data_IF_396306547588
#
_entry.id   IF_396306547588
#
_cell.length_a   1.000
_cell.length_b   1.000
_cell.length_c   1.000
_cell.angle_alpha   90.00
_cell.angle_beta   90.00
_cell.angle_gamma   90.00
#
_symmetry.space_group_name_H-M   'P 1'
#
loop_
_entity.id
_entity.type
_entity.pdbx_description
1 polymer ?
#
# COMPACT_ATOMS: atom_id res chain seq x y z
N UNK A 1 38.02 7.54 8.94
CA UNK A 1 37.19 7.06 9.58
C UNK A 1 36.02 6.68 9.06
N UNK A 2 35.89 5.88 7.97
CA UNK A 2 34.51 5.52 7.13
C UNK A 2 33.78 5.11 7.87
N UNK A 3 32.96 5.38 8.46
CA UNK A 3 31.75 5.03 8.93
C UNK A 3 30.54 6.04 8.55
N UNK A 4 30.33 5.19 6.66
CA UNK A 4 28.76 5.79 6.10
C UNK A 4 28.62 4.72 5.86
N UNK A 5 28.33 4.10 6.95
CA UNK A 5 27.00 2.87 6.83
C UNK A 5 25.65 3.25 6.37
N UNK A 6 25.31 3.10 5.79
CA UNK A 6 24.11 3.41 5.08
C UNK A 6 23.26 2.96 6.31
N UNK A 7 22.87 3.36 7.24
CA UNK A 7 21.57 2.54 7.82
C UNK A 7 20.23 2.27 6.85
N UNK A 8 19.59 1.04 6.69
CA UNK A 8 18.80 0.76 5.85
C UNK A 8 17.64 0.92 6.52
N UNK A 9 16.43 1.59 5.92
CA UNK A 9 15.37 1.52 7.43
C UNK A 9 14.68 1.11 6.70
N UNK A 10 13.63 0.04 8.21
CA UNK A 10 12.82 -0.69 7.97
C UNK A 10 11.62 0.23 7.24
N UNK A 11 10.84 0.21 6.41
CA UNK A 11 9.71 1.03 5.70
C UNK A 11 7.81 0.61 5.92
N UNK A 12 7.88 -1.03 5.81
CA UNK A 12 6.62 -1.15 5.65
C UNK A 12 6.32 -3.27 5.99
N UNK A 13 5.96 -3.68 6.90
CA UNK A 13 5.88 -4.96 6.92
C UNK A 13 4.33 -5.48 6.25
N UNK A 14 4.45 -6.44 5.44
CA UNK A 14 2.85 -7.15 5.24
C UNK A 14 3.43 -8.96 5.78
N UNK A 15 2.17 -9.33 6.42
CA UNK A 15 2.21 -10.60 6.75
C UNK A 15 1.31 -11.77 6.06
N UNK A 16 1.68 -12.89 5.67
CA UNK A 16 1.51 -13.61 5.01
C UNK A 16 0.68 -14.80 6.23
N UNK A 17 -0.04 -14.91 6.14
CA UNK A 17 -0.95 -16.18 6.86
C UNK A 17 -0.57 -17.59 5.84
N UNK A 18 0.23 -18.42 6.38
CA UNK A 18 0.90 -19.57 5.30
C UNK A 18 -0.98 -19.97 5.38
N UNK A 19 -1.18 -20.80 4.08
CA UNK A 19 -2.43 -21.57 3.74
C UNK A 19 -2.16 -23.02 4.19
N UNK A 20 -3.08 -23.55 4.81
CA UNK A 20 -2.57 -25.23 4.72
C UNK A 20 -2.39 -25.70 6.13
N UNK A 21 -2.10 -27.01 6.15
CA UNK A 21 -2.14 -27.46 8.05
C UNK A 21 -0.87 -27.57 8.21
N UNK A 22 0.18 -27.17 7.13
CA UNK A 22 1.77 -27.28 7.38
C UNK A 22 2.16 -25.86 6.62
N UNK A 23 1.70 -24.89 6.40
CA UNK A 23 2.27 -23.35 5.81
C UNK A 23 3.16 -22.94 7.10
N UNK A 24 4.08 -22.14 6.96
CA UNK A 24 4.41 -21.37 7.56
C UNK A 24 3.85 -20.14 7.65
N UNK A 25 3.57 -19.19 8.06
CA UNK A 25 3.49 -17.63 8.10
C UNK A 25 4.85 -17.21 7.73
N UNK A 26 4.76 -16.43 7.46
CA UNK A 26 5.74 -15.36 6.88
C UNK A 26 5.37 -14.02 6.79
N UNK A 27 6.66 -13.05 7.36
CA UNK A 27 6.53 -11.55 7.19
C UNK A 27 7.56 -11.04 5.93
N UNK A 28 6.91 -10.29 5.67
CA UNK A 28 7.75 -9.41 4.04
C UNK A 28 7.75 -8.45 4.63
N UNK A 29 9.15 -7.62 4.57
CA UNK A 29 9.74 -6.70 5.25
C UNK A 29 10.53 -5.68 3.92
N UNK A 30 9.99 -4.59 4.05
CA UNK A 30 11.03 -3.69 2.84
C UNK A 30 11.74 -2.56 3.19
N UNK A 31 12.77 -2.43 2.67
CA UNK A 31 14.08 -1.71 2.89
C UNK A 31 14.03 -0.79 2.34
N UNK A 32 13.81 0.24 2.69
CA UNK A 32 13.93 2.08 2.45
C UNK A 32 14.81 2.38 1.45
N UNK A 33 15.92 2.26 1.66
CA UNK A 33 17.30 3.13 1.63
C UNK A 33 18.09 1.60 0.52
N UNK A 34 17.88 0.37 0.40
CA UNK A 34 18.28 -0.87 -0.21
C UNK A 34 17.64 -1.02 -1.54
N UNK A 35 16.34 -0.44 -1.96
CA UNK A 35 15.54 -0.82 -2.36
C UNK A 35 15.06 -2.52 -2.52
N UNK A 36 15.47 -3.15 -1.66
CA UNK A 36 14.86 -4.77 -0.85
C UNK A 36 13.93 -5.11 -0.22
N UNK A 37 13.56 -5.97 -0.49
CA UNK A 37 12.45 -7.12 0.31
C UNK A 37 13.27 -8.21 0.93
N UNK A 38 12.79 -8.49 1.98
CA UNK A 38 13.14 -9.48 2.92
C UNK A 38 11.53 -10.51 3.60
N UNK A 39 12.01 -11.90 2.59
CA UNK A 39 11.10 -12.69 3.45
C UNK A 39 11.85 -13.23 4.77
N UNK A 40 11.05 -13.00 5.63
CA UNK A 40 10.87 -13.33 7.23
C UNK A 40 10.11 -14.84 7.23
N UNK A 41 10.33 -16.03 7.66
CA UNK A 41 9.88 -16.89 8.29
C UNK A 41 10.36 -16.75 9.55
N UNK A 42 9.01 -16.56 10.62
CA UNK A 42 9.15 -16.31 11.74
C UNK A 42 9.36 -17.64 12.90
N UNK A 43 9.22 -18.98 11.66
CA UNK A 43 10.06 -19.89 12.81
C UNK A 43 11.56 -20.78 12.35
N UNK A 44 12.11 -20.33 11.39
CA UNK A 44 13.21 -20.05 10.86
C UNK A 44 14.04 -19.23 11.51
N UNK A 45 15.51 -19.72 11.97
CA UNK A 45 16.55 -18.97 12.39
C UNK A 45 17.06 -18.00 11.62
N UNK A 46 17.07 -17.68 10.25
CA UNK A 46 17.45 -17.40 9.41
C UNK A 46 16.52 -16.18 8.42
N UNK A 47 16.95 -14.76 8.54
CA UNK A 47 16.50 -13.60 8.08
C UNK A 47 17.26 -13.70 6.18
N UNK A 48 18.04 -14.46 6.02
CA UNK A 48 19.12 -14.27 4.54
C UNK A 48 18.43 -14.33 3.16
N UNK A 49 17.36 -15.16 3.06
CA UNK A 49 16.35 -14.61 1.78
C UNK A 49 15.89 -13.92 0.89
N UNK A 50 16.85 -12.88 0.79
CA UNK A 50 16.80 -11.62 0.35
C UNK A 50 16.04 -11.54 -1.33
N UNK A 51 15.01 -11.26 -2.00
CA UNK A 51 14.00 -10.99 -2.77
C UNK A 51 14.34 -9.47 -3.05
N UNK A 52 14.26 -9.56 -4.71
CA UNK A 52 13.99 -7.84 -4.58
C UNK A 52 12.66 -8.01 -5.74
N UNK A 53 11.90 -8.02 -5.05
CA UNK A 53 10.94 -6.15 -5.71
C UNK A 53 9.78 -5.65 -4.32
N UNK A 54 10.49 -4.68 -4.15
CA UNK A 54 9.55 -4.38 -2.85
C UNK A 54 7.50 -4.18 -3.38
N UNK A 55 6.82 -4.25 -2.04
CA UNK A 55 5.53 -4.75 -2.29
C UNK A 55 4.97 -5.60 -0.70
N UNK A 56 3.77 -5.03 -1.34
CA UNK A 56 2.05 -6.21 0.13
C UNK A 56 1.60 -6.89 -1.10
N UNK A 57 1.09 -7.84 -0.24
CA UNK A 57 1.12 -9.17 -1.04
C UNK A 57 -0.85 -9.22 -1.00
N UNK A 58 -1.51 -10.16 -2.63
CA UNK A 58 -1.98 -10.60 -2.24
C UNK A 58 -2.42 -11.89 -2.89
N UNK A 59 -2.54 -13.13 -2.54
CA UNK A 59 -2.83 -14.78 -3.23
C UNK A 59 -2.30 -15.19 -4.26
N UNK A 60 -1.44 -13.76 -5.22
CA UNK A 60 -0.91 -14.64 -6.21
C UNK A 60 0.07 -13.31 -6.50
N UNK A 61 0.28 -12.23 -6.17
CA UNK A 61 1.11 -11.01 -6.72
C UNK A 61 1.32 -9.93 -5.39
N UNK A 62 2.60 -9.20 -5.53
CA UNK A 62 3.17 -8.59 -4.94
C UNK A 62 3.05 -7.36 -5.50
N UNK A 63 2.36 -6.19 -4.88
CA UNK A 63 2.05 -4.36 -5.02
C UNK A 63 3.54 -3.57 -4.06
N UNK A 64 3.58 -2.98 -5.40
CA UNK A 64 5.20 -1.82 -4.77
C UNK A 64 4.69 -0.57 -5.23
N UNK A 65 5.68 0.16 -3.83
CA UNK A 65 5.91 1.15 -4.35
C UNK A 65 7.30 2.08 -4.70
N UNK A 66 7.75 3.27 -5.33
CA UNK A 66 8.60 3.71 -5.67
C UNK A 66 8.76 5.02 -5.24
N UNK A 67 9.26 5.16 -4.01
CA UNK A 67 9.08 7.09 -3.26
C UNK A 67 9.23 7.57 -4.10
N UNK A 68 10.80 7.40 -4.95
CA UNK A 68 11.72 8.58 -5.53
C UNK A 68 11.07 8.54 -7.02
N UNK A 69 10.15 7.64 -7.68
CA UNK A 69 9.94 7.63 -8.95
C UNK A 69 8.74 7.26 -9.83
N UNK A 70 7.53 7.76 -8.47
CA UNK A 70 6.07 8.08 -8.63
C UNK A 70 5.76 7.16 -9.55
N UNK A 71 5.82 5.43 -9.27
CA UNK A 71 5.21 4.26 -9.92
C UNK A 71 4.90 3.38 -8.57
N UNK A 72 3.77 2.99 -9.39
CA UNK A 72 3.26 1.92 -8.56
C UNK A 72 3.58 0.67 -9.27
N UNK A 73 3.79 -0.64 -8.76
CA UNK A 73 4.32 -1.92 -9.66
C UNK A 73 3.66 -3.15 -8.89
N UNK A 74 3.12 -3.98 -9.74
CA UNK A 74 2.49 -5.21 -9.45
C UNK A 74 3.51 -6.45 -10.34
N UNK A 75 3.85 -7.20 -9.53
CA UNK A 75 4.58 -8.29 -9.80
C UNK A 75 3.84 -10.18 -9.13
N UNK A 76 3.92 -10.92 -10.72
CA UNK A 76 3.63 -11.58 -10.06
C UNK A 76 4.49 -12.95 -9.11
N UNK A 77 4.26 -13.32 -8.14
CA UNK A 77 5.23 -14.44 -7.43
C UNK A 77 5.68 -16.05 -8.29
N UNK A 78 4.31 -16.07 -8.42
CA UNK A 78 4.37 -17.30 -9.85
C UNK A 78 4.95 -16.81 -10.75
N UNK A 79 5.46 -15.97 -11.80
CA UNK A 79 5.70 -15.52 -12.67
C UNK A 79 6.55 -14.40 -12.44
N UNK A 80 7.61 -13.98 -11.92
CA UNK A 80 8.10 -12.69 -11.60
C UNK A 80 7.87 -11.45 -13.18
N UNK A 81 8.05 -12.19 -14.56
CA UNK A 81 8.22 -12.05 -15.96
C UNK A 81 6.60 -11.05 -16.04
N UNK A 82 5.55 -11.34 -15.38
CA UNK A 82 4.21 -10.92 -14.96
C UNK A 82 4.30 -9.84 -14.09
N UNK A 83 4.44 -8.60 -15.14
CA UNK A 83 4.54 -7.50 -14.36
C UNK A 83 3.88 -6.28 -14.95
N UNK A 84 3.46 -5.39 -14.02
CA UNK A 84 2.86 -4.46 -14.25
C UNK A 84 3.23 -3.01 -13.91
N UNK A 85 3.65 -2.02 -14.28
CA UNK A 85 4.48 -0.64 -14.20
C UNK A 85 3.32 0.72 -14.01
N UNK A 86 2.94 1.51 -13.27
CA UNK A 86 1.70 2.23 -13.77
C UNK A 86 2.54 3.94 -12.80
N UNK A 87 2.45 4.32 -13.66
CA UNK A 87 3.02 6.06 -13.61
C UNK A 87 2.07 6.61 -12.64
N UNK A 88 1.89 7.84 -11.79
CA UNK A 88 0.77 8.10 -10.59
C UNK A 88 1.52 9.88 -10.83
N UNK A 89 1.14 10.37 -10.57
CA UNK A 89 0.60 11.92 -10.42
C UNK A 89 1.92 12.28 -9.00
N UNK A 90 1.58 11.73 -8.13
CA UNK A 90 2.14 11.84 -6.54
C UNK A 90 3.27 10.50 -6.04
N UNK A 91 3.71 11.12 -5.43
CA UNK A 91 4.80 9.38 -4.85
C UNK A 91 4.39 9.19 -3.75
N UNK A 92 3.80 7.46 -4.00
CA UNK A 92 2.84 6.65 -3.57
C UNK A 92 3.26 6.53 -2.40
N UNK A 93 2.85 6.50 -1.30
CA UNK A 93 3.05 6.62 0.47
C UNK A 93 2.25 5.29 1.40
N UNK A 94 1.62 4.78 1.05
CA UNK A 94 0.99 3.87 1.62
C UNK A 94 0.26 2.49 0.61
N UNK A 95 0.56 1.22 0.60
CA UNK A 95 -0.39 0.30 -0.38
C UNK A 95 -1.07 -0.65 0.60
N UNK A 96 -2.87 -0.56 -0.06
CA UNK A 96 -3.51 -1.39 0.67
C UNK A 96 -4.34 -2.34 0.22
N UNK A 97 -4.78 -3.34 0.45
CA UNK A 97 -5.12 -4.54 -0.71
C UNK A 97 -6.76 -5.13 0.24
N UNK A 98 -7.61 -4.88 -0.71
CA UNK A 98 -9.12 -4.87 -0.15
C UNK A 98 -9.03 -6.26 -0.08
N UNK A 99 -9.38 -6.90 0.99
CA UNK A 99 -9.35 -8.41 1.33
C UNK A 99 -9.87 -9.54 0.56
N UNK A 100 -11.47 -8.54 0.28
CA UNK A 100 -12.68 -9.52 -0.45
C UNK A 100 -11.97 -9.33 -2.35
N UNK A 101 -11.84 -8.02 -2.53
CA UNK A 101 -12.01 -7.62 -3.80
C UNK A 101 -10.61 -7.69 -4.65
N UNK A 102 -9.77 -7.56 -3.91
CA UNK A 102 -8.52 -7.44 -3.96
C UNK A 102 -8.04 -6.34 -5.05
N UNK A 103 -9.16 -5.58 -4.22
CA UNK A 103 -8.80 -3.93 -5.24
C UNK A 103 -7.73 -3.40 -4.20
N UNK A 104 -6.86 -2.76 -5.09
CA UNK A 104 -5.30 -2.01 -4.70
C UNK A 104 -5.31 -0.49 -4.61
N UNK A 105 -4.94 0.12 -3.28
CA UNK A 105 -5.07 1.07 -2.99
C UNK A 105 -3.54 1.90 -2.80
N UNK A 106 -3.31 2.98 -2.87
CA UNK A 106 -2.15 3.43 -2.76
C UNK A 106 -2.33 5.30 -2.27
N UNK A 107 -2.36 5.57 -1.50
CA UNK A 107 -1.92 7.47 -0.65
C UNK A 107 -0.98 7.91 -1.82
N UNK A 108 -1.08 8.95 -2.54
CA UNK A 108 -0.07 9.46 -3.21
C UNK A 108 0.12 10.77 -2.64
N UNK A 109 1.48 11.28 -1.93
CA UNK A 109 1.93 12.37 -1.47
C UNK A 109 1.88 13.88 -2.69
N UNK A 110 1.70 14.44 -2.05
CA UNK A 110 2.19 15.87 -3.14
C UNK A 110 1.01 16.18 -4.39
N UNK A 111 0.40 15.28 -4.58
CA UNK A 111 -1.29 15.53 -5.36
C UNK A 111 -2.05 15.62 -5.02
N UNK A 112 -2.20 15.24 -3.93
CA UNK A 112 -3.77 15.15 -2.71
C UNK A 112 -4.57 13.87 -3.75
N UNK A 113 -3.76 12.52 -4.41
CA UNK A 113 -4.97 11.97 -4.58
C UNK A 113 -4.39 10.40 -3.93
N UNK A 114 -5.19 9.88 -4.24
CA UNK A 114 -5.66 8.34 -4.05
C UNK A 114 -5.46 7.47 -5.63
N UNK A 115 -4.28 6.57 -5.41
CA UNK A 115 -3.98 5.66 -6.80
C UNK A 115 -5.46 4.80 -6.04
N UNK A 116 -5.60 4.13 -7.44
CA UNK A 116 -6.67 3.04 -6.80
C UNK A 116 -6.84 2.04 -8.57
N UNK A 117 -7.00 0.52 -8.23
CA UNK A 117 -6.44 -0.51 -8.90
C UNK A 117 -7.45 -1.85 -8.49
N UNK A 118 -8.16 -1.90 -9.83
CA UNK A 118 -9.32 -3.02 -9.77
C UNK A 118 -8.90 -3.83 -9.67
N UNK A 119 -8.87 -5.01 -9.67
CA UNK A 119 -8.40 -6.64 -9.73
C UNK A 119 -8.93 -7.29 -11.09
N UNK A 120 -9.47 -6.13 -11.99
CA UNK A 120 -10.24 -6.78 -13.40
C UNK A 120 -9.09 -6.64 -14.09
N UNK A 121 -7.87 -6.63 -13.89
CA UNK A 121 -6.80 -6.74 -14.97
C UNK A 121 -6.81 -5.03 -15.78
N UNK A 122 -7.40 -4.06 -15.32
CA UNK A 122 -7.57 -2.62 -16.06
C UNK A 122 -6.27 -1.59 -15.51
N UNK A 123 -6.72 -0.49 -15.92
CA UNK A 123 -5.53 0.17 -15.61
C UNK A 123 -5.64 0.77 -14.09
N UNK A 124 -5.02 1.25 -13.61
CA UNK A 124 -5.14 1.58 -12.08
C UNK A 124 -5.62 3.57 -12.44
N UNK A 125 -6.86 4.16 -11.65
CA UNK A 125 -7.30 5.19 -11.52
C UNK A 125 -6.72 6.23 -10.55
N UNK A 126 -6.52 7.03 -10.27
CA UNK A 126 -6.49 8.31 -9.65
C UNK A 126 -7.82 9.16 -9.02
N UNK A 127 -8.28 8.87 -8.06
CA UNK A 127 -9.09 9.44 -7.25
C UNK A 127 -8.75 10.87 -6.79
N UNK A 128 -9.06 12.12 -7.01
CA UNK A 128 -8.61 13.25 -5.78
C UNK A 128 -9.34 13.58 -4.63
N UNK A 129 -8.44 13.68 -4.19
CA UNK A 129 -8.68 14.34 -2.32
C UNK A 129 -9.07 15.93 -2.42
N UNK A 130 -10.33 15.71 -2.07
CA UNK A 130 -10.96 17.82 -2.54
C UNK A 130 -10.12 18.49 -1.28
N UNK A 131 -9.83 19.72 -1.06
CA UNK A 131 -9.54 20.56 -0.17
C UNK A 131 -10.46 20.12 0.96
N UNK A 132 -11.58 20.37 0.67
CA UNK A 132 -12.62 19.88 2.22
C UNK A 132 -11.92 19.17 3.17
N UNK A 133 -11.52 17.67 2.50
CA UNK A 133 -11.38 17.02 3.01
C UNK A 133 -10.11 16.52 3.64
N UNK A 134 -9.11 17.07 3.26
CA UNK A 134 -7.46 17.08 3.33
C UNK A 134 -7.08 17.31 2.55
N UNK A 135 -5.76 17.26 2.81
CA UNK A 135 -4.53 17.52 1.22
C UNK A 135 -3.87 15.93 1.45
N UNK A 136 -2.78 15.67 1.91
CA UNK A 136 -2.09 14.74 2.01
C UNK A 136 -2.50 13.28 2.70
N UNK A 137 -2.28 11.86 2.53
CA UNK A 137 -3.01 10.84 2.73
C UNK A 137 -1.48 10.40 3.19
N UNK A 138 -1.86 10.31 4.50
CA UNK A 138 -1.33 9.69 5.84
C UNK A 138 -1.07 8.44 6.55
N UNK A 139 -2.17 7.88 6.34
CA UNK A 139 -2.55 6.71 6.45
C UNK A 139 -3.56 5.93 5.80
N UNK A 140 -3.72 4.11 5.46
CA UNK A 140 -4.46 3.62 4.64
C UNK A 140 -4.79 2.05 5.04
N UNK A 141 -6.20 1.86 5.43
CA UNK A 141 -6.46 0.65 4.94
C UNK A 141 -7.57 0.29 4.52
N UNK A 142 -7.41 -1.13 3.94
CA UNK A 142 -8.51 -1.58 3.22
C UNK A 142 -9.52 -2.55 4.18
N UNK A 143 -11.07 -2.17 4.68
CA UNK A 143 -11.23 -2.54 5.60
C UNK A 143 -12.21 -3.60 4.98
N UNK A 144 -13.09 -4.57 5.82
CA UNK A 144 -13.54 -6.34 5.21
C UNK A 144 -15.29 -5.33 4.62
N UNK A 145 -15.46 -4.76 4.65
CA UNK A 145 -16.88 -3.69 4.80
C UNK A 145 -16.47 -3.84 3.70
N UNK A 146 -15.82 -3.53 2.74
CA UNK A 146 -15.92 -3.12 1.04
C UNK A 146 -15.14 -1.16 0.68
N UNK A 147 -14.77 -1.44 2.19
CA UNK A 147 -13.96 0.17 1.63
C UNK A 147 -12.26 0.22 2.07
N UNK A 148 -11.85 1.32 1.11
CA UNK A 148 -10.59 1.67 1.60
C UNK A 148 -10.49 2.91 3.10
N UNK A 149 -10.09 2.93 4.00
CA UNK A 149 -10.10 3.89 4.94
C UNK A 149 -8.54 4.77 5.19
N UNK A 150 -8.98 6.01 4.64
CA UNK A 150 -7.90 7.19 4.36
C UNK A 150 -7.68 8.33 5.86
N UNK A 151 -6.61 8.19 6.02
CA UNK A 151 -6.08 9.56 7.26
C UNK A 151 -5.41 10.54 6.19
N UNK A 152 -6.27 11.63 6.32
CA UNK A 152 -5.38 12.60 5.58
C UNK A 152 -4.47 14.30 6.77
N UNK A 153 -3.76 14.78 6.26
CA UNK A 153 -3.14 15.68 6.76
C UNK A 153 -4.39 16.78 6.38
N UNK A 154 -4.90 17.66 7.33
CA UNK A 154 -4.93 19.13 7.41
C UNK A 154 -3.62 19.90 6.81
N UNK A 155 -4.28 21.02 6.15
CA UNK A 155 -3.08 22.19 6.50
C UNK A 155 -3.84 23.39 7.32
N UNK A 156 -2.48 24.60 7.42
CA UNK A 156 -3.45 25.50 7.80
C UNK A 156 -4.69 26.33 7.54
N UNK A 157 -4.65 26.27 6.16
CA UNK A 157 -5.86 26.71 5.49
C UNK A 157 -6.98 25.77 5.36
N UNK A 158 -7.01 24.47 5.69
CA UNK A 158 -8.03 23.91 5.23
C UNK A 158 -7.65 22.44 5.63
N UNK A 159 -8.46 21.53 6.06
CA UNK A 159 -8.64 20.15 6.49
C UNK A 159 -8.39 20.23 7.96
N UNK A 160 -8.91 19.21 8.68
CA UNK A 160 -8.73 19.06 10.66
C UNK A 160 -8.22 17.80 10.68
N UNK A 161 -7.42 16.87 9.48
CA UNK A 161 -6.61 15.72 9.60
C UNK A 161 -7.90 14.76 9.71
N UNK A 162 -8.80 14.66 8.66
CA UNK A 162 -10.37 14.19 8.17
C UNK A 162 -9.73 12.69 7.68
N UNK A 163 -10.81 11.21 8.43
CA UNK A 163 -10.82 9.93 8.05
C UNK A 163 -11.96 10.23 6.97
N UNK A 164 -11.75 9.59 5.67
CA UNK A 164 -12.25 9.56 4.15
C UNK A 164 -12.81 7.61 3.39
N UNK A 165 -14.06 7.50 3.69
CA UNK A 165 -13.96 6.28 2.68
C UNK A 165 -13.93 6.34 1.49
N UNK A 166 -13.43 5.98 0.70
CA UNK A 166 -13.76 6.09 -0.85
C UNK A 166 -14.72 4.51 -1.13
N UNK A 167 -15.93 5.22 -1.50
CA UNK A 167 -17.17 4.16 -1.65
C UNK A 167 -17.83 4.61 -3.34
N UNK A 168 -17.85 3.01 -4.01
CA UNK A 168 -18.89 2.95 -5.28
C UNK A 168 -20.18 3.66 -5.27
N UNK A 169 -20.37 5.02 -5.10
CA UNK A 169 -22.12 5.42 -5.75
C UNK A 169 -23.28 5.57 -3.95
N UNK A 170 -23.29 6.55 -3.01
CA UNK A 170 -24.60 7.32 -2.67
C UNK A 170 -25.01 6.37 -1.54
N UNK A 171 -25.46 7.13 -0.18
CA UNK A 171 -25.59 8.57 -0.09
C UNK A 171 -26.22 9.13 1.34
N UNK A 172 -25.46 10.50 1.75
CA UNK A 172 -26.05 11.33 2.87
C UNK A 172 -25.86 10.65 4.55
N UNK A 173 -25.39 11.14 5.67
CA UNK A 173 -24.77 12.57 6.40
C UNK A 173 -23.89 12.27 7.08
N UNK A 174 -23.10 12.88 7.14
CA UNK A 174 -21.73 13.51 8.58
C UNK A 174 -22.59 13.01 9.56
N UNK A 175 -21.47 12.02 10.82
CA UNK A 175 -19.47 11.54 10.84
C UNK A 175 -19.37 10.49 11.43
N UNK A 176 -18.38 9.90 11.51
CA UNK A 176 -17.81 8.67 12.08
C UNK A 176 -18.54 7.52 11.84
N UNK A 177 -17.90 6.37 11.82
CA UNK A 177 -17.83 5.32 11.15
C UNK A 177 -19.06 4.38 10.67
N UNK A 178 -19.46 4.22 9.37
CA UNK A 178 -20.05 3.66 9.29
C UNK A 178 -20.30 1.79 9.31
N UNK A 179 -21.47 1.45 10.13
CA UNK A 179 -22.44 0.39 9.83
C UNK A 179 -23.81 0.58 9.13
N UNK A 180 -24.66 0.31 8.89
CA UNK A 180 -25.01 -1.05 8.23
C UNK A 180 -25.01 -1.52 6.60
#
# INVERSE_FOLDING_TARGET
>A
MDCDKSVSGLHGLALHPGSGTNASSTVWATVQFDNAMLLIDPKGDDINNQFTPKGYQDHSDIFSRFRTSRRIVRISISNPNDHQVWAVSGRPIFIAIHPTSGDVYSGLDTSSKIWHYKNDGGKGEEIAVTPKQGSTPVGLIAGADGNAWVVLLGDTTSGTGTFWPHQQRRVHREVYALFS
#
